data_IF_021421913331
#
_entry.id   IF_021421913331
#
_cell.length_a   1.000
_cell.length_b   1.000
_cell.length_c   1.000
_cell.angle_alpha   90.00
_cell.angle_beta   90.00
_cell.angle_gamma   90.00
#
_symmetry.space_group_name_H-M   'P 1'
#
loop_
_entity.id
_entity.type
_entity.pdbx_description
1 polymer ?
#
# COMPACT_ATOMS: atom_id res chain seq x y z
N UNK A 1 -10.11 8.44 10.04
CA UNK A 1 -8.94 9.05 9.21
C UNK A 1 -9.07 7.98 7.77
N UNK A 2 -8.38 8.32 6.73
CA UNK A 2 -8.33 7.38 5.28
C UNK A 2 -6.86 7.12 5.27
N UNK A 3 -7.20 5.86 4.91
CA UNK A 3 -5.99 5.19 4.46
C UNK A 3 -5.99 4.66 2.77
N UNK A 4 -4.91 4.82 2.42
CA UNK A 4 -4.92 4.68 0.62
C UNK A 4 -4.28 3.26 0.69
N UNK A 5 -4.22 2.49 0.17
CA UNK A 5 -3.78 1.30 0.35
C UNK A 5 -2.51 1.00 -0.68
N UNK A 6 -2.88 2.03 -1.79
CA UNK A 6 -1.95 2.14 -2.87
C UNK A 6 -0.80 2.99 -2.22
N UNK A 7 -1.44 3.85 -1.97
CA UNK A 7 0.19 5.08 -0.67
C UNK A 7 0.44 4.44 0.22
N UNK A 8 0.27 3.31 0.84
CA UNK A 8 0.77 1.94 2.00
C UNK A 8 1.82 1.69 1.05
N UNK A 9 1.71 0.58 -0.05
CA UNK A 9 2.30 0.07 -0.73
C UNK A 9 3.64 0.71 -0.91
N UNK A 10 3.72 1.89 -1.19
CA UNK A 10 5.42 2.84 -1.43
C UNK A 10 6.26 2.05 -0.57
N UNK A 11 5.55 1.69 0.69
CA UNK A 11 6.33 1.32 2.22
C UNK A 11 6.96 -0.41 1.99
N UNK A 12 6.06 -0.89 1.01
CA UNK A 12 6.12 -2.38 0.96
C UNK A 12 7.00 -2.63 -0.42
N UNK A 13 7.96 -3.15 -0.46
CA UNK A 13 9.29 -3.16 -1.43
C UNK A 13 8.82 -4.34 -2.52
N UNK A 14 8.04 -5.63 -2.18
CA UNK A 14 7.68 -6.65 -2.44
C UNK A 14 6.13 -5.78 -3.43
N UNK A 15 5.42 -5.65 -2.96
CA UNK A 15 4.12 -5.13 -3.66
C UNK A 15 3.63 -4.20 -4.76
N UNK A 16 3.61 -4.62 -5.71
CA UNK A 16 3.30 -3.34 -7.04
C UNK A 16 2.35 -3.83 -7.13
N UNK A 17 1.51 -3.20 -8.74
CA UNK A 17 0.64 -2.89 -9.71
C UNK A 17 -0.45 -3.04 -9.46
N UNK A 18 -1.95 -3.26 -9.92
CA UNK A 18 -3.26 -2.93 -9.17
C UNK A 18 -3.58 -3.65 -8.32
N UNK A 19 -5.02 -3.26 -7.83
CA UNK A 19 -5.64 -4.24 -6.57
C UNK A 19 -5.79 -5.76 -6.81
N UNK A 20 -5.95 -6.01 -8.22
CA UNK A 20 -5.66 -7.75 -8.36
C UNK A 20 -4.35 -8.48 -7.96
N UNK A 21 -3.32 -7.70 -8.68
CA UNK A 21 -2.29 -7.96 -8.01
C UNK A 21 -1.44 -7.86 -6.91
N UNK A 22 -1.82 -7.51 -6.17
CA UNK A 22 -1.89 -6.77 -4.52
C UNK A 22 -2.34 -7.88 -3.86
N UNK A 23 -3.87 -8.68 -4.21
CA UNK A 23 -4.64 -9.09 -3.69
C UNK A 23 -4.08 -10.74 -4.01
N UNK A 24 -3.00 -11.16 -5.05
CA UNK A 24 -2.67 -12.24 -5.69
C UNK A 24 -1.33 -12.25 -4.68
N UNK A 25 -0.62 -11.20 -4.52
CA UNK A 25 0.74 -11.41 -3.55
C UNK A 25 0.57 -11.70 -2.47
N UNK A 26 -0.56 -11.01 -1.95
CA UNK A 26 -0.87 -11.21 -0.47
C UNK A 26 -1.81 -12.71 0.49
N UNK A 27 -2.04 -13.29 -1.30
CA UNK A 27 -2.68 -14.34 -1.06
C UNK A 27 -4.23 -14.55 -0.88
N UNK A 28 -4.71 -13.11 -1.30
CA UNK A 28 -6.38 -13.08 -0.87
C UNK A 28 -7.29 -13.40 -2.08
N UNK A 29 -8.13 -14.29 -1.84
CA UNK A 29 -8.84 -14.63 -2.61
C UNK A 29 -9.84 -13.62 -2.93
N UNK A 30 -10.23 -13.73 -4.15
CA UNK A 30 -11.67 -12.87 -4.56
C UNK A 30 -13.22 -13.23 -3.61
N UNK A 31 -14.01 -12.74 -3.64
CA UNK A 31 -15.23 -13.21 -3.34
C UNK A 31 -16.23 -11.78 -4.12
N UNK A 32 -16.84 -12.38 -5.38
CA UNK A 32 -17.82 -11.48 -6.24
C UNK A 32 -17.20 -11.15 -7.36
N UNK A 33 -17.69 -10.68 -8.06
CA UNK A 33 -17.34 -10.13 -9.54
C UNK A 33 -16.50 -9.02 -9.44
N UNK A 34 -15.04 -9.05 -10.40
CA UNK A 34 -14.36 -7.93 -10.53
C UNK A 34 -14.73 -6.60 -11.21
N UNK A 35 -14.47 -5.81 -10.54
CA UNK A 35 -14.90 -4.44 -11.08
C UNK A 35 -15.55 -4.28 -10.61
N UNK A 36 -16.21 -4.60 -9.80
CA UNK A 36 -18.05 -4.13 -8.70
C UNK A 36 -17.34 -3.55 -7.40
N UNK A 37 -17.85 -2.48 -7.20
CA UNK A 37 -17.51 -1.60 -5.97
C UNK A 37 -17.37 -2.82 -4.54
N UNK A 38 -18.63 -3.48 -4.98
CA UNK A 38 -18.61 -4.19 -3.57
C UNK A 38 -17.31 -4.98 -3.25
N UNK A 39 -17.37 -5.71 -4.20
CA UNK A 39 -16.29 -6.99 -4.32
C UNK A 39 -14.88 -6.23 -3.96
N UNK A 40 -14.67 -5.20 -4.46
CA UNK A 40 -13.03 -4.14 -4.82
C UNK A 40 -13.43 -3.74 -3.15
N UNK A 41 -14.11 -3.60 -3.07
CA UNK A 41 -14.27 -2.81 -1.54
C UNK A 41 -13.78 -3.80 -0.18
N UNK A 42 -14.31 -5.13 -0.54
CA UNK A 42 -13.92 -6.11 0.39
C UNK A 42 -12.28 -6.28 0.35
N UNK A 43 -12.47 -7.04 -1.20
CA UNK A 43 -11.21 -6.81 -1.31
C UNK A 43 -10.05 -5.62 -0.91
N UNK A 44 -10.22 -4.47 -0.67
CA UNK A 44 -9.05 -3.51 -0.13
C UNK A 44 -9.44 -3.46 1.06
N UNK A 45 -10.12 -3.83 1.81
CA UNK A 45 -10.24 -4.34 3.19
C UNK A 45 -9.52 -5.22 3.75
N UNK A 46 -9.38 -6.33 3.12
CA UNK A 46 -8.80 -7.67 3.56
C UNK A 46 -7.14 -7.22 3.01
N UNK A 47 -7.24 -6.49 1.98
CA UNK A 47 -5.56 -6.29 1.89
C UNK A 47 -5.33 -5.28 2.51
N UNK A 48 -5.96 -4.14 3.40
CA UNK A 48 -5.80 -3.28 4.35
C UNK A 48 -4.80 -4.48 5.49
N UNK A 49 -5.70 -5.06 5.88
CA UNK A 49 -5.41 -5.96 7.37
C UNK A 49 -4.15 -6.74 6.99
N UNK A 50 -4.54 -7.43 6.29
CA UNK A 50 -3.15 -8.01 5.65
C UNK A 50 -2.00 -7.80 5.46
N UNK A 51 -2.11 -6.15 4.95
CA UNK A 51 -0.55 -5.93 4.84
C UNK A 51 -0.47 -5.04 6.21
N UNK A 52 -1.11 -4.50 7.01
CA UNK A 52 -0.87 -3.89 8.54
C UNK A 52 0.01 -5.13 9.25
N UNK A 53 -1.00 -6.06 9.02
CA UNK A 53 0.09 -7.15 9.93
C UNK A 53 1.27 -7.71 9.50
N UNK A 54 1.31 -7.79 7.90
CA UNK A 54 3.31 -8.48 7.08
C UNK A 54 3.91 -7.36 7.16
N UNK A 55 3.41 -5.92 7.18
CA UNK A 55 4.59 -4.77 7.03
C UNK A 55 4.79 -3.98 7.93
N UNK A 56 3.75 -3.46 8.45
CA UNK A 56 3.37 -2.17 9.86
C UNK A 56 3.09 -2.87 11.13
N UNK A 57 3.87 -4.25 11.39
CA UNK A 57 3.78 -4.70 13.05
C UNK A 57 2.55 -4.10 13.60
N UNK A 58 1.09 -4.60 13.00
CA UNK A 58 -0.20 -4.10 13.46
C UNK A 58 -0.50 -2.62 13.92
N UNK A 59 0.89 -1.70 13.46
CA UNK A 59 0.71 -0.12 13.96
C UNK A 59 0.94 0.60 12.70
N UNK A 60 -0.13 1.02 12.39
CA UNK A 60 0.49 2.34 11.33
C UNK A 60 0.63 4.01 11.77
N UNK A 61 2.08 4.13 11.12
CA UNK A 61 2.00 5.64 11.64
C UNK A 61 1.46 6.97 10.70
N UNK A 62 0.39 7.43 11.75
CA UNK A 62 -0.78 8.36 11.55
C UNK A 62 -0.17 9.42 10.64
N UNK A 63 1.16 10.07 11.22
CA UNK A 63 1.45 11.18 10.51
C UNK A 63 2.33 10.95 9.18
N UNK A 64 2.27 9.72 9.14
CA UNK A 64 2.70 9.28 7.55
C UNK A 64 2.15 8.84 6.71
N UNK A 65 0.75 8.26 6.69
CA UNK A 65 0.06 7.73 5.96
C UNK A 65 -1.59 8.48 6.31
N UNK A 66 -2.24 9.01 7.15
CA UNK A 66 -3.28 9.32 7.71
C UNK A 66 -3.57 10.32 6.70
N UNK A 67 -4.80 10.16 5.27
CA UNK A 67 -5.35 11.30 4.81
C UNK A 67 -4.27 11.39 3.47
N UNK A 68 -3.23 10.74 3.16
CA UNK A 68 -2.04 10.67 2.16
C UNK A 68 -3.02 9.73 0.61
N UNK A 69 -3.30 10.26 -0.59
CA UNK A 69 -3.90 9.78 -1.45
C UNK A 69 -2.95 9.67 -1.98
N UNK A 70 -2.85 8.63 -2.89
CA UNK A 70 -1.95 8.14 -4.18
C UNK A 70 -1.94 8.67 -5.26
N UNK A 71 -1.16 9.87 -5.67
CA UNK A 71 -1.57 10.34 -6.81
C UNK A 71 -1.22 12.20 -6.63
N UNK A 72 -1.92 12.34 -5.35
CA UNK A 72 -2.58 13.38 -5.14
C UNK A 72 -1.64 14.47 -3.97
N UNK A 73 -0.42 15.10 -4.00
CA UNK A 73 -0.11 15.70 -2.79
C UNK A 73 1.17 15.02 -1.94
N UNK A 74 2.13 15.47 -2.02
CA UNK A 74 3.36 16.56 -1.69
C UNK A 74 4.19 16.40 -2.97
N UNK A 75 4.46 16.96 -3.97
CA UNK A 75 5.29 17.86 -4.46
C UNK A 75 4.78 18.99 -5.37
N UNK A 76 4.92 20.27 -4.46
CA UNK A 76 5.06 21.10 -5.48
C UNK A 76 6.25 21.05 -6.41
N UNK A 77 6.35 21.19 -7.84
CA UNK A 77 7.02 21.13 -8.79
C UNK A 77 8.30 21.61 -8.22
N UNK A 78 9.81 20.85 -8.83
CA UNK A 78 11.10 21.32 -9.50
C UNK A 78 10.28 21.24 -11.21
N UNK A 79 10.39 21.90 -11.99
CA UNK A 79 10.51 21.83 -13.26
C UNK A 79 11.48 21.15 -13.79
N UNK A 80 10.89 20.15 -14.45
CA UNK A 80 11.98 19.23 -15.09
C UNK A 80 12.24 18.34 -14.44
N UNK A 81 11.70 16.46 -15.43
CA UNK A 81 12.50 15.11 -14.94
C UNK A 81 11.85 14.65 -13.86
N UNK A 82 11.47 13.35 -14.47
CA UNK A 82 11.57 12.05 -13.13
C UNK A 82 12.78 12.00 -12.41
N UNK A 83 12.34 12.60 -11.14
CA UNK A 83 12.84 12.47 -10.17
C UNK A 83 11.95 11.83 -8.56
N UNK A 84 12.70 10.36 -8.56
CA UNK A 84 11.74 9.60 -7.87
C UNK A 84 13.23 9.70 -6.27
N UNK A 85 12.33 10.54 -5.52
CA UNK A 85 13.26 9.98 -3.97
C UNK A 85 12.49 8.63 -3.68
N UNK A 86 13.89 8.10 -3.27
CA UNK A 86 13.69 6.76 -2.51
C UNK A 86 13.62 7.04 -0.87
N UNK A 87 12.74 7.39 -0.77
CA UNK A 87 12.37 7.61 0.85
C UNK A 87 12.80 5.55 0.99
N UNK A 88 14.06 5.14 1.46
CA UNK A 88 14.09 3.99 1.87
C UNK A 88 13.80 3.40 3.09
N UNK A 89 12.62 3.13 3.17
CA UNK A 89 12.53 2.27 4.54
C UNK A 89 13.41 0.70 4.58
N UNK A 90 14.00 0.81 5.71
CA UNK A 90 14.59 -0.40 5.99
C UNK A 90 13.82 -1.15 6.45
N UNK A 91 13.39 -1.93 6.06
CA UNK A 91 12.53 -3.10 6.46
C UNK A 91 13.38 -4.02 6.87
N UNK A 92 14.03 -4.35 8.34
CA UNK A 92 15.07 -4.65 8.62
C UNK A 92 14.87 -6.28 8.78
N UNK A 93 15.29 -7.09 7.92
CA UNK A 93 15.35 -8.44 7.17
C UNK A 93 15.86 -9.33 8.74
N UNK A 94 14.79 -9.55 9.55
CA UNK A 94 15.04 -10.63 11.21
C UNK A 94 15.63 -12.41 10.08
N UNK A 95 16.48 -12.45 9.75
CA UNK A 95 16.94 -13.33 10.01
C UNK A 95 16.78 -13.97 11.42
N UNK A 96 15.79 -15.68 11.51
CA UNK A 96 15.64 -15.80 12.30
C UNK A 96 16.76 -17.02 12.58
N UNK A 97 17.31 -17.90 13.40
CA UNK A 97 18.65 -18.28 13.49
C UNK A 97 18.42 -19.81 13.05
#
# INVERSE_FOLDING_TARGET
>A
TIYDVKYLMKSCKSLKGGLEEVAKQLEIERIGPQHQAGSDSLMTGLAFFKMKELFFEDSIDEGKYSGHLYGLGHSAFPTGGFGFENDSVNCTENESP
#
